data_IF_292158897751
#
_entry.id   IF_292158897751
#
_cell.length_a   1.000
_cell.length_b   1.000
_cell.length_c   1.000
_cell.angle_alpha   90.00
_cell.angle_beta   90.00
_cell.angle_gamma   90.00
#
_symmetry.space_group_name_H-M   'P 1'
#
loop_
_entity.id
_entity.type
_entity.pdbx_description
1 polymer ?
#
# COMPACT_ATOMS: atom_id res chain seq x y z
N UNK A 1 22.84 23.83 10.02
CA UNK A 1 22.20 23.79 8.63
C UNK A 1 22.19 22.49 8.37
N UNK A 2 22.78 21.47 8.58
CA UNK A 2 22.53 19.53 8.18
C UNK A 2 20.94 19.00 9.02
N UNK A 3 20.23 19.84 10.19
CA UNK A 3 18.98 19.22 10.39
C UNK A 3 18.09 20.19 9.75
N UNK A 4 18.03 20.95 9.30
CA UNK A 4 16.99 21.85 8.45
C UNK A 4 16.73 21.73 7.18
N UNK A 5 18.01 20.64 6.82
CA UNK A 5 18.14 19.60 5.26
C UNK A 5 17.03 18.58 5.28
N UNK A 6 17.67 17.93 6.36
CA UNK A 6 16.55 17.08 7.25
C UNK A 6 15.52 16.89 7.20
N UNK A 7 14.72 18.06 8.02
CA UNK A 7 13.33 18.16 8.21
C UNK A 7 12.67 18.54 7.09
N UNK A 8 13.52 18.87 5.87
CA UNK A 8 12.79 19.74 4.68
C UNK A 8 12.90 18.36 3.66
N UNK A 9 13.72 17.28 4.02
CA UNK A 9 14.03 15.87 3.16
C UNK A 9 12.90 15.09 3.89
N UNK A 10 12.33 15.32 5.01
CA UNK A 10 11.34 14.68 5.38
C UNK A 10 9.87 14.93 5.46
N UNK A 11 9.52 16.19 5.44
CA UNK A 11 8.38 17.22 4.57
C UNK A 11 8.00 16.72 3.19
N UNK A 12 9.17 16.56 2.74
CA UNK A 12 9.05 16.04 1.10
C UNK A 12 8.67 14.49 0.95
N UNK A 13 8.98 13.60 1.72
CA UNK A 13 8.80 12.02 1.91
C UNK A 13 7.25 12.35 2.54
N UNK A 14 7.06 13.22 3.53
CA UNK A 14 5.32 12.88 4.29
C UNK A 14 4.49 13.63 3.44
N UNK A 15 4.71 14.23 2.09
CA UNK A 15 3.45 14.72 1.80
C UNK A 15 3.86 14.33 0.58
N UNK A 16 3.98 13.16 0.15
CA UNK A 16 3.79 12.32 -0.96
C UNK A 16 3.14 12.11 -0.66
N UNK A 17 1.87 11.59 -1.72
CA UNK A 17 0.72 10.95 -1.62
C UNK A 17 0.64 9.46 -2.55
N UNK A 18 -0.61 8.25 -1.81
CA UNK A 18 -1.11 7.50 -2.38
C UNK A 18 -2.56 7.76 -2.65
N UNK A 19 -3.48 6.84 -3.03
CA UNK A 19 -4.55 6.74 -3.35
C UNK A 19 -5.17 5.80 -2.44
N UNK A 20 -6.47 6.39 -1.26
CA UNK A 20 -6.94 5.38 -0.04
C UNK A 20 -8.47 5.77 -0.43
N UNK A 21 -8.94 4.58 -0.61
CA UNK A 21 -10.57 4.52 -0.35
C UNK A 21 -10.88 4.89 0.57
N UNK A 22 -12.11 6.16 -0.09
CA UNK A 22 -13.05 6.86 0.78
C UNK A 22 -14.39 6.24 0.56
N UNK A 23 -14.86 5.26 1.43
CA UNK A 23 -15.92 4.63 2.11
C UNK A 23 -16.94 5.81 1.28
N UNK A 24 -17.10 7.28 2.29
CA UNK A 24 -18.19 8.05 2.16
C UNK A 24 -18.04 8.66 0.68
N UNK A 25 -17.56 8.86 0.07
CA UNK A 25 -17.41 9.14 -1.27
C UNK A 25 -17.34 7.81 -2.12
N UNK A 26 -16.96 6.46 -2.03
CA UNK A 26 -16.82 5.17 -2.99
C UNK A 26 -15.95 5.33 -3.69
N UNK A 27 -15.05 6.32 -4.08
CA UNK A 27 -14.12 6.41 -4.72
C UNK A 27 -12.60 6.69 -3.95
N UNK A 28 -11.32 6.53 -4.68
CA UNK A 28 -9.78 6.40 -4.06
C UNK A 28 -9.48 7.93 -3.77
N UNK A 29 -9.65 8.37 -3.30
CA UNK A 29 -9.08 9.43 -3.04
C UNK A 29 -6.87 9.96 -2.80
N UNK A 30 -6.74 11.14 -3.49
CA UNK A 30 -5.18 11.04 -3.25
C UNK A 30 -4.78 11.58 -2.06
N UNK A 31 -4.09 10.70 -0.79
CA UNK A 31 -3.95 11.55 0.63
C UNK A 31 -2.25 11.18 0.61
N UNK A 32 -1.71 12.16 1.28
CA UNK A 32 -0.28 12.57 2.13
C UNK A 32 -0.10 10.93 3.13
N UNK A 33 0.77 10.68 2.54
CA UNK A 33 1.21 9.69 3.33
C UNK A 33 1.54 9.46 4.98
N UNK A 34 1.86 10.93 5.27
CA UNK A 34 1.38 11.36 6.60
C UNK A 34 0.11 10.97 6.95
N UNK A 35 -1.28 10.91 6.64
CA UNK A 35 -2.43 10.61 6.56
C UNK A 35 -2.75 9.69 6.24
N UNK A 36 -2.62 8.50 6.46
CA UNK A 36 -2.40 7.20 6.53
C UNK A 36 -2.64 6.56 7.17
N UNK A 37 -3.66 5.78 7.44
CA UNK A 37 -3.92 4.97 8.78
C UNK A 37 -3.76 3.48 8.42
N UNK A 38 -3.82 3.07 9.55
CA UNK A 38 -4.13 1.54 9.79
C UNK A 38 -5.64 1.24 9.60
N UNK A 39 -5.83 0.33 8.42
CA UNK A 39 -6.88 -0.20 8.16
C UNK A 39 -7.19 0.69 6.86
N UNK A 40 -7.05 1.22 5.87
CA UNK A 40 -6.71 2.23 5.29
C UNK A 40 -6.87 1.12 3.71
N UNK A 41 -7.35 1.43 3.12
CA UNK A 41 -7.37 0.41 1.53
C UNK A 41 -6.77 1.29 0.50
N UNK A 42 -5.41 0.88 0.35
CA UNK A 42 -4.58 1.56 -0.87
C UNK A 42 -4.50 1.20 -2.08
N UNK A 43 -4.41 2.04 -2.90
CA UNK A 43 -4.34 1.22 -4.61
C UNK A 43 -3.32 1.91 -4.64
N UNK A 44 -2.04 1.02 -4.98
CA UNK A 44 -0.68 1.25 -6.26
C UNK A 44 -0.76 0.65 -6.84
N UNK A 45 -0.42 1.89 -8.38
CA UNK A 45 0.11 1.21 -9.62
C UNK A 45 1.43 0.65 -9.78
N UNK A 46 1.96 0.56 -11.02
CA UNK A 46 2.76 0.00 -11.45
C UNK A 46 3.60 1.16 -11.03
N UNK A 47 5.12 0.58 -10.75
CA UNK A 47 6.02 1.26 -10.34
C UNK A 47 5.90 2.66 -8.81
N UNK A 48 4.50 2.46 -8.56
CA UNK A 48 4.83 3.41 -7.42
C UNK A 48 4.97 3.20 -6.31
N UNK A 49 5.41 3.86 -5.24
CA UNK A 49 6.53 3.20 -4.08
C UNK A 49 5.59 2.98 -2.90
N UNK A 50 5.69 2.07 -2.43
CA UNK A 50 4.61 1.82 -1.14
C UNK A 50 4.79 2.35 0.04
N UNK A 51 3.37 2.81 0.41
CA UNK A 51 3.66 3.95 1.60
C UNK A 51 4.35 3.50 2.83
N UNK A 52 3.84 2.32 2.78
CA UNK A 52 3.54 1.61 4.57
C UNK A 52 3.57 0.28 4.28
N UNK A 53 4.04 -0.48 5.85
CA UNK A 53 4.22 -1.82 5.49
C UNK A 53 2.17 -2.23 4.88
N UNK A 54 1.82 -3.26 4.05
CA UNK A 54 0.69 -3.42 3.53
C UNK A 54 0.33 -5.04 3.29
N UNK A 55 -0.76 -5.55 3.46
CA UNK A 55 -1.04 -6.65 2.85
C UNK A 55 -1.46 -6.54 1.73
N UNK A 56 -1.28 -7.15 0.82
CA UNK A 56 -1.79 -7.63 -0.75
C UNK A 56 -3.01 -8.55 -0.61
N UNK A 57 -4.06 -7.61 -0.94
CA UNK A 57 -5.66 -8.26 -0.76
C UNK A 57 -6.12 -8.61 -2.24
N UNK A 58 -5.56 -7.89 -3.73
CA UNK A 58 -6.08 -7.83 -4.87
C UNK A 58 -4.82 -7.36 -5.44
N UNK A 59 -4.58 -8.10 -7.06
CA UNK A 59 -3.53 -7.99 -7.67
C UNK A 59 -4.64 -7.83 -9.00
N UNK A 60 -3.95 -6.97 -10.10
CA UNK A 60 -4.63 -6.76 -11.49
C UNK A 60 -4.25 -8.23 -12.08
N UNK A 61 -3.13 -8.96 -11.67
CA UNK A 61 -2.77 -10.11 -12.32
C UNK A 61 -3.93 -11.47 -12.27
N UNK A 62 -4.07 -12.13 -12.82
CA UNK A 62 -5.55 -12.86 -13.05
C UNK A 62 -4.88 -13.90 -11.39
N UNK A 63 -3.61 -14.58 -11.08
CA UNK A 63 -3.30 -15.42 -10.47
C UNK A 63 -3.08 -15.11 -9.74
N UNK A 64 -3.57 -13.23 -8.63
CA UNK A 64 -3.32 -12.71 -7.45
C UNK A 64 -1.63 -12.13 -7.67
N UNK A 65 -0.80 -12.74 -8.51
CA UNK A 65 0.81 -12.06 -8.31
C UNK A 65 0.96 -10.78 -8.24
N UNK A 66 1.32 -10.16 -7.42
CA UNK A 66 2.57 -8.73 -8.17
C UNK A 66 3.80 -9.15 -7.60
N UNK A 67 4.83 -8.20 -8.03
CA UNK A 67 6.37 -7.97 -8.11
C UNK A 67 6.50 -6.60 -7.20
N UNK A 68 7.55 -6.62 -6.28
CA UNK A 68 8.15 -5.56 -5.18
C UNK A 68 9.67 -5.67 -5.94
N UNK A 69 10.24 -4.13 -6.03
CA UNK A 69 11.06 -4.28 -6.26
C UNK A 69 11.62 -3.87 -4.69
N UNK A 70 12.66 -3.99 -4.03
CA UNK A 70 13.38 -3.62 -2.85
C UNK A 70 15.05 -3.65 -3.01
N UNK A 71 15.59 -3.50 -4.22
CA UNK A 71 16.47 -3.09 -4.64
C UNK A 71 17.04 -1.44 -3.36
N UNK A 72 16.24 -0.34 -3.25
CA UNK A 72 16.30 0.04 -2.68
C UNK A 72 16.67 -0.02 -0.63
N UNK A 73 16.37 -1.84 -0.05
CA UNK A 73 16.39 -2.01 0.99
C UNK A 73 17.45 -2.83 1.12
N UNK A 74 17.31 -3.66 0.45
CA UNK A 74 18.58 -4.86 0.26
C UNK A 74 19.82 -4.86 -0.63
N UNK A 75 19.96 -3.67 -1.36
CA UNK A 75 20.97 -3.72 -2.96
C UNK A 75 20.43 -4.89 -4.03
N UNK A 76 19.46 -5.72 -3.57
CA UNK A 76 19.29 -6.97 -4.55
C UNK A 76 18.18 -6.67 -5.65
N UNK A 77 18.80 -6.61 -7.15
CA UNK A 77 18.02 -5.89 -8.13
C UNK A 77 17.06 -6.97 -9.16
N UNK A 78 17.20 -8.00 -8.36
CA UNK A 78 15.66 -9.06 -8.54
C UNK A 78 14.08 -8.51 -7.95
N UNK A 79 13.36 -8.75 -8.87
CA UNK A 79 12.08 -8.72 -8.24
C UNK A 79 11.28 -9.73 -7.72
N UNK A 80 10.97 -9.46 -6.30
CA UNK A 80 9.99 -10.50 -5.04
C UNK A 80 8.88 -10.35 -5.32
N UNK A 81 8.42 -11.68 -5.97
CA UNK A 81 6.80 -12.32 -6.12
C UNK A 81 6.44 -11.61 -4.96
N UNK A 82 4.76 -11.61 -4.95
CA UNK A 82 4.20 -11.67 -4.00
C UNK A 82 3.18 -12.19 -4.71
N UNK A 83 1.90 -12.85 -3.47
CA UNK A 83 0.98 -13.41 -3.90
C UNK A 83 -0.27 -13.45 -3.12
N UNK A 84 -1.57 -12.58 -3.75
CA UNK A 84 -2.66 -11.99 -2.71
C UNK A 84 -2.63 -13.73 -1.72
N UNK A 85 -3.50 -13.57 -0.96
CA UNK A 85 -2.98 -15.01 0.36
C UNK A 85 -4.75 -15.26 0.18
N UNK A 86 -4.77 -16.93 -0.18
CA UNK A 86 -5.86 -17.84 -0.45
C UNK A 86 -6.86 -17.30 0.71
N UNK A 87 -8.26 -17.62 0.36
CA UNK A 87 -9.00 -17.03 0.47
C UNK A 87 -9.47 -15.41 0.35
N UNK A 88 -8.83 -14.61 0.15
CA UNK A 88 -9.02 -13.32 -0.54
C UNK A 88 -9.38 -13.04 -2.04
N UNK A 89 -9.08 -14.10 -2.83
CA UNK A 89 -9.22 -14.38 -4.12
C UNK A 89 -10.60 -14.20 -4.72
N UNK A 90 -11.49 -15.14 -3.63
CA UNK A 90 -12.76 -15.16 -4.42
C UNK A 90 -13.59 -13.34 -3.66
N UNK A 91 -12.88 -12.29 -3.52
CA UNK A 91 -13.40 -11.25 -3.71
C UNK A 91 -12.81 -10.55 -4.85
N UNK A 92 -13.50 -10.89 -6.11
CA UNK A 92 -13.15 -10.65 -7.51
C UNK A 92 -13.85 -9.31 -7.58
N UNK A 93 -14.79 -9.01 -6.53
CA UNK A 93 -15.63 -7.66 -6.55
C UNK A 93 -14.88 -6.37 -5.84
N UNK A 94 -13.98 -6.37 -5.19
CA UNK A 94 -13.16 -5.02 -4.97
C UNK A 94 -13.05 -4.05 -5.71
N UNK A 95 -13.84 -4.00 -6.98
CA UNK A 95 -14.61 -3.08 -7.51
C UNK A 95 -15.27 -1.92 -6.71
N UNK A 96 -15.47 -2.61 -5.58
CA UNK A 96 -16.92 -1.82 -4.57
C UNK A 96 -16.40 -2.28 -3.41
N UNK A 97 -15.08 -2.08 -2.68
CA UNK A 97 -14.94 -2.25 -1.79
C UNK A 97 -15.91 -2.04 -0.18
N UNK A 98 -16.78 -1.64 -0.48
CA UNK A 98 -18.40 -1.26 0.57
C UNK A 98 -18.15 -2.73 0.79
N UNK A 99 -18.59 -3.97 0.71
CA UNK A 99 -18.30 -5.12 1.01
C UNK A 99 -17.82 -5.93 2.05
N UNK A 100 -16.18 -5.51 1.46
CA UNK A 100 -15.09 -5.91 2.14
C UNK A 100 -15.20 -5.74 3.76
N UNK A 101 -15.62 -7.11 4.77
CA UNK A 101 -15.47 -6.90 5.73
C UNK A 101 -14.73 -7.99 6.24
N UNK A 102 -13.06 -8.11 6.86
CA UNK A 102 -12.62 -8.72 7.27
C UNK A 102 -11.92 -8.39 8.68
N UNK A 103 -11.54 -9.06 8.90
CA UNK A 103 -9.69 -8.71 10.48
C UNK A 103 -9.28 -9.12 10.14
N UNK A 104 -7.89 -8.22 10.63
CA UNK A 104 -6.88 -8.89 10.23
C UNK A 104 -5.68 -8.66 11.51
N UNK A 105 -5.62 -9.74 11.68
CA UNK A 105 -5.05 -9.53 13.02
C UNK A 105 -3.21 -9.85 12.74
N UNK A 106 -2.73 -9.37 13.65
CA UNK A 106 -0.64 -8.92 13.23
C UNK A 106 -0.33 -8.79 14.30
N UNK A 107 1.08 -9.46 14.49
CA UNK A 107 2.36 -9.05 15.49
C UNK A 107 2.10 -8.06 15.67
N UNK A 108 2.63 -7.69 16.86
CA UNK A 108 3.13 -6.32 17.63
C UNK A 108 4.56 -6.09 16.49
N UNK A 109 4.53 -4.45 16.49
CA UNK A 109 5.96 -3.85 15.46
C UNK A 109 7.24 -4.45 16.33
N UNK A 110 8.03 -4.66 15.87
CA UNK A 110 9.34 -5.48 16.52
C UNK A 110 10.22 -4.18 17.03
#
# INVERSE_FOLDING_TARGET
>A
FEDRRRRASDKRINNSTCRVYAQEDRRYKKVPWKDVRVGDLVHLSNNEVIPADILLVRSSDPHGFCYIDTCNLDGESNLKQRQVPFGFEKHHDLSVPNFFQSVIEVDPPT
#
